data_IF_987372117152
#
_entry.id   IF_987372117152
#
_cell.length_a   1.000
_cell.length_b   1.000
_cell.length_c   1.000
_cell.angle_alpha   90.00
_cell.angle_beta   90.00
_cell.angle_gamma   90.00
#
_symmetry.space_group_name_H-M   'P 1'
#
loop_
_entity.id
_entity.type
_entity.pdbx_description
1 polymer ?
#
# COMPACT_ATOMS: atom_id res chain seq x y z
N UNK A 1 11.00 -8.26 11.07
CA UNK A 1 10.24 -8.98 10.10
C UNK A 1 10.05 -8.09 8.38
N UNK A 2 10.34 -8.84 7.59
CA UNK A 2 10.18 -8.59 6.37
C UNK A 2 8.97 -9.30 5.48
N UNK A 3 8.14 -8.35 4.80
CA UNK A 3 7.47 -8.93 3.25
C UNK A 3 8.03 -9.79 2.42
N UNK A 4 7.83 -10.97 2.37
CA UNK A 4 7.90 -12.10 1.27
C UNK A 4 8.85 -11.40 0.17
N UNK A 5 7.90 -10.62 -0.19
CA UNK A 5 8.29 -9.65 -1.45
C UNK A 5 9.28 -8.70 -1.10
N UNK A 6 9.84 -8.33 -0.42
CA UNK A 6 10.84 -7.45 0.58
C UNK A 6 12.20 -7.32 -0.49
N UNK A 7 12.89 -6.78 -1.05
CA UNK A 7 13.99 -6.71 -2.12
C UNK A 7 15.28 -7.25 -1.24
N UNK A 8 15.36 -7.07 0.23
CA UNK A 8 16.43 -7.42 1.13
C UNK A 8 16.62 -8.98 0.85
N UNK A 9 15.56 -9.52 1.18
CA UNK A 9 14.92 -11.07 1.46
C UNK A 9 15.88 -12.10 0.37
N UNK A 10 16.10 -11.62 -0.26
CA UNK A 10 17.40 -12.44 -1.27
C UNK A 10 18.48 -12.30 -1.43
N UNK A 11 18.94 -10.89 -0.78
CA UNK A 11 20.37 -10.51 -0.63
C UNK A 11 20.73 -10.86 0.93
N UNK A 12 20.22 -10.75 2.26
CA UNK A 12 20.58 -11.69 3.06
C UNK A 12 20.09 -12.83 3.61
N UNK A 13 19.46 -13.86 3.05
CA UNK A 13 19.03 -15.02 3.35
C UNK A 13 20.09 -15.74 3.53
N UNK A 14 20.77 -16.65 4.40
CA UNK A 14 21.93 -17.40 4.22
C UNK A 14 21.69 -18.35 3.47
N UNK A 15 22.77 -19.24 2.59
CA UNK A 15 23.22 -20.24 1.69
C UNK A 15 21.42 -21.82 2.63
N UNK A 16 21.75 -21.81 3.98
CA UNK A 16 21.44 -22.90 4.27
C UNK A 16 20.03 -22.74 3.97
N UNK A 17 19.20 -21.45 4.51
CA UNK A 17 17.77 -21.07 4.14
C UNK A 17 17.22 -20.66 2.90
N UNK A 18 17.77 -20.51 1.95
CA UNK A 18 17.41 -20.35 0.64
C UNK A 18 16.45 -21.05 0.24
N UNK A 19 16.62 -22.19 0.47
CA UNK A 19 15.56 -23.49 -0.37
C UNK A 19 14.31 -23.28 0.41
N UNK A 20 14.49 -23.16 1.73
CA UNK A 20 12.98 -22.72 2.42
C UNK A 20 12.62 -22.10 2.30
N UNK A 21 13.11 -20.86 2.11
CA UNK A 21 12.42 -19.51 2.04
C UNK A 21 12.32 -19.07 0.76
N UNK A 22 12.84 -19.53 -0.01
CA UNK A 22 12.11 -19.89 -1.80
C UNK A 22 10.94 -20.46 -1.55
N UNK A 23 10.62 -21.51 -1.02
CA UNK A 23 9.69 -22.43 -0.82
C UNK A 23 8.55 -21.56 -0.20
N UNK A 24 8.82 -20.47 0.88
CA UNK A 24 7.92 -20.20 1.33
C UNK A 24 7.24 -18.81 0.53
N UNK A 25 8.04 -18.21 0.05
CA UNK A 25 7.46 -17.44 -0.61
C UNK A 25 6.84 -17.75 -2.18
N UNK A 26 6.77 -18.79 -2.37
CA UNK A 26 6.14 -19.28 -3.36
C UNK A 26 5.05 -19.84 -2.79
N UNK A 27 4.55 -20.26 -1.85
CA UNK A 27 3.74 -20.50 -0.88
C UNK A 27 2.53 -19.29 -0.71
N UNK A 28 3.08 -18.35 -0.29
CA UNK A 28 2.88 -17.00 -0.54
C UNK A 28 2.45 -15.93 -1.74
N UNK A 29 2.70 -16.37 -2.46
CA UNK A 29 2.31 -15.74 -3.57
C UNK A 29 0.85 -15.87 -4.21
N UNK A 30 0.50 -17.56 -3.68
CA UNK A 30 -0.93 -17.60 -4.54
C UNK A 30 -2.06 -17.09 -3.63
N UNK A 31 -1.37 -16.82 -2.78
CA UNK A 31 -2.48 -15.59 -1.39
C UNK A 31 -2.57 -14.31 -1.95
N UNK A 32 -3.87 -13.68 -1.57
CA UNK A 32 -4.03 -12.59 -1.65
C UNK A 32 -3.50 -11.80 -0.40
N UNK A 33 -3.52 -10.28 -0.63
CA UNK A 33 -3.09 -9.05 0.32
C UNK A 33 -4.70 -9.43 1.53
N UNK A 34 -5.01 -9.67 1.26
CA UNK A 34 -6.44 -9.89 2.15
C UNK A 34 -6.51 -11.04 3.00
N UNK A 35 -5.91 -12.12 2.40
CA UNK A 35 -6.03 -13.54 3.06
C UNK A 35 -4.43 -14.11 3.87
N UNK A 36 -3.70 -12.89 3.59
CA UNK A 36 -3.02 -12.43 4.56
C UNK A 36 -2.50 -11.54 5.72
N UNK A 37 -3.94 -11.04 5.80
CA UNK A 37 -3.97 -9.96 6.78
C UNK A 37 -4.94 -11.06 7.84
N UNK A 38 -5.79 -10.22 8.56
CA UNK A 38 -6.67 -10.31 9.70
C UNK A 38 -7.45 -11.79 9.12
N UNK A 39 -7.56 -11.80 8.15
CA UNK A 39 -8.52 -13.77 7.98
C UNK A 39 -7.00 -14.81 7.89
N UNK A 40 -6.26 -14.52 8.31
CA UNK A 40 -5.47 -15.82 8.30
C UNK A 40 -5.11 -16.11 9.89
N UNK A 41 -5.68 -17.42 10.07
CA UNK A 41 -6.30 -17.87 11.78
C UNK A 41 -4.80 -18.47 12.18
N UNK A 42 -3.81 -18.76 10.99
CA UNK A 42 -2.70 -18.98 11.83
C UNK A 42 -1.12 -18.14 10.88
N UNK A 43 -1.05 -17.88 11.75
CA UNK A 43 0.39 -17.17 11.90
C UNK A 43 1.81 -17.44 11.45
N UNK A 44 2.46 -17.47 10.22
CA UNK A 44 3.13 -18.39 9.35
C UNK A 44 4.62 -17.33 9.31
N UNK A 45 5.53 -18.14 9.07
CA UNK A 45 6.67 -17.15 8.85
C UNK A 45 8.25 -18.42 9.03
N UNK A 46 8.96 -17.82 8.16
CA UNK A 46 10.29 -18.60 8.33
C UNK A 46 11.91 -17.70 8.43
N UNK A 47 12.60 -18.51 9.50
CA UNK A 47 13.71 -17.57 9.58
C UNK A 47 14.78 -17.76 7.88
N UNK A 48 15.34 -16.22 7.95
CA UNK A 48 16.47 -15.96 7.00
C UNK A 48 17.49 -16.34 7.04
N UNK A 49 17.90 -16.85 8.34
CA UNK A 49 19.27 -16.76 8.88
C UNK A 49 20.31 -15.66 8.77
N UNK A 50 19.26 -14.39 8.72
CA UNK A 50 20.45 -13.65 8.93
C UNK A 50 19.84 -12.50 10.58
N UNK A 51 20.99 -11.46 11.08
CA UNK A 51 20.50 -10.58 11.79
C UNK A 51 20.70 -9.38 11.98
N UNK A 52 19.79 -8.81 12.01
CA UNK A 52 19.66 -7.08 12.32
C UNK A 52 20.56 -6.54 13.82
N UNK A 53 21.21 -5.55 13.78
CA UNK A 53 22.14 -4.98 15.05
C UNK A 53 20.56 -3.78 15.40
N UNK A 54 19.99 -4.30 16.54
CA UNK A 54 19.04 -2.89 17.56
C UNK A 54 20.12 -1.81 17.59
N UNK A 55 19.53 -0.42 16.87
CA UNK A 55 20.60 0.40 16.90
C UNK A 55 20.19 1.25 18.47
N UNK A 56 19.72 0.68 19.51
CA UNK A 56 19.38 1.61 20.68
C UNK A 56 20.99 0.67 21.46
N UNK A 57 20.26 -1.02 21.85
CA UNK A 57 20.75 -1.49 22.85
C UNK A 57 22.11 -2.62 21.91
N UNK A 58 22.21 -2.53 20.62
CA UNK A 58 23.09 -3.30 20.15
C UNK A 58 22.93 -4.70 19.83
N UNK A 59 22.15 -5.41 20.34
CA UNK A 59 21.70 -6.83 20.20
C UNK A 59 21.53 -7.73 19.03
N UNK A 60 21.33 -8.51 18.75
CA UNK A 60 21.09 -8.91 17.55
C UNK A 60 19.98 -9.62 17.36
N UNK A 61 19.01 -9.27 16.36
CA UNK A 61 17.84 -9.53 16.60
C UNK A 61 17.42 -10.62 15.07
N UNK A 62 16.82 -11.53 15.17
CA UNK A 62 16.95 -12.53 13.98
C UNK A 62 15.85 -11.81 13.16
N UNK A 63 16.12 -12.12 11.72
CA UNK A 63 15.27 -11.21 10.79
C UNK A 63 14.24 -12.35 10.07
N UNK A 64 13.21 -12.75 11.01
CA UNK A 64 11.99 -13.25 9.65
C UNK A 64 11.51 -12.90 8.57
N UNK A 65 10.92 -13.61 7.86
CA UNK A 65 9.71 -13.30 6.52
C UNK A 65 8.47 -14.04 7.59
N UNK A 66 7.49 -12.76 6.84
CA UNK A 66 6.40 -13.38 7.27
C UNK A 66 5.49 -13.16 6.85
N UNK A 67 4.10 -13.74 6.26
CA UNK A 67 3.02 -13.32 5.61
C UNK A 67 2.06 -11.87 5.84
N UNK A 68 1.88 -11.94 7.09
CA UNK A 68 1.00 -10.87 7.12
C UNK A 68 1.86 -9.14 7.03
N UNK A 69 3.49 -9.31 6.86
CA UNK A 69 4.25 -8.08 6.57
C UNK A 69 4.20 -7.82 5.72
N UNK A 70 2.55 -6.94 4.23
CA UNK A 70 2.98 -6.18 3.68
C UNK A 70 4.28 -5.47 2.76
N UNK A 71 4.09 -6.17 1.88
CA UNK A 71 5.67 -4.79 1.11
C UNK A 71 5.25 -3.58 0.88
N UNK A 72 3.55 -3.22 0.62
CA UNK A 72 3.18 -2.49 0.21
C UNK A 72 2.61 -1.16 0.93
N UNK A 73 3.22 -1.76 2.24
CA UNK A 73 2.75 -0.79 3.87
C UNK A 73 3.78 -0.72 4.35
N UNK A 74 3.97 0.95 4.47
CA UNK A 74 5.33 1.60 5.31
C UNK A 74 6.71 1.19 4.26
N UNK A 75 7.38 0.50 5.01
CA UNK A 75 8.67 0.24 4.62
C UNK A 75 8.89 -1.26 4.48
N UNK A 76 7.61 -2.26 4.04
CA UNK A 76 7.80 -3.38 4.12
C UNK A 76 8.54 -4.17 5.06
N UNK A 77 9.16 -3.62 6.04
CA UNK A 77 9.56 -4.22 7.58
C UNK A 77 8.79 -3.65 8.40
N UNK A 78 8.84 -4.59 9.59
CA UNK A 78 8.69 -4.21 10.37
C UNK A 78 9.25 -4.32 11.68
N UNK A 79 9.40 -3.04 12.72
CA UNK A 79 10.14 -4.00 14.36
C UNK A 79 9.12 -4.84 15.25
N UNK A 80 9.56 -6.11 15.23
CA UNK A 80 8.20 -7.10 16.34
C UNK A 80 9.19 -6.54 17.75
N UNK A 81 7.37 -6.22 18.29
CA UNK A 81 7.81 -6.42 20.03
C UNK A 81 6.80 -7.03 20.78
N UNK A 82 7.29 -8.31 20.91
CA UNK A 82 6.17 -9.34 21.40
C UNK A 82 5.32 -9.17 22.36
N UNK A 83 6.23 -8.33 23.49
CA UNK A 83 5.47 -8.00 24.85
C UNK A 83 3.99 -6.87 24.74
N UNK A 84 4.04 -5.99 23.61
CA UNK A 84 2.98 -5.06 23.78
C UNK A 84 2.60 -5.01 22.45
N UNK A 85 2.58 -6.36 21.05
CA UNK A 85 1.87 -6.06 20.12
C UNK A 85 1.52 -7.25 20.23
N UNK A 86 -0.54 -8.07 20.19
CA UNK A 86 -0.81 -8.89 20.12
C UNK A 86 -0.53 -10.00 18.70
N UNK A 87 -0.19 -10.01 17.77
CA UNK A 87 0.25 -10.14 16.41
C UNK A 87 1.73 -11.06 16.90
N UNK A 88 2.78 -9.72 17.13
CA UNK A 88 4.21 -10.41 17.64
C UNK A 88 3.71 -11.56 18.41
N UNK A 89 3.20 -10.92 19.48
CA UNK A 89 2.79 -12.19 20.43
C UNK A 89 3.01 -13.55 20.15
N UNK A 90 1.54 -13.79 19.25
CA UNK A 90 1.15 -15.08 18.51
C UNK A 90 2.30 -15.36 17.55
N UNK A 91 3.17 -14.70 17.70
CA UNK A 91 3.96 -15.38 16.47
C UNK A 91 5.14 -15.51 17.32
N UNK A 92 5.67 -14.86 18.03
CA UNK A 92 6.61 -15.00 19.17
C UNK A 92 6.39 -16.49 20.30
N UNK A 93 5.26 -16.33 20.82
CA UNK A 93 4.72 -18.39 21.22
C UNK A 93 4.78 -19.12 20.27
N UNK A 94 3.95 -18.58 18.58
CA UNK A 94 4.20 -20.26 17.75
C UNK A 94 5.77 -20.75 17.06
N UNK A 95 6.62 -19.66 17.48
CA UNK A 95 8.07 -19.61 16.60
C UNK A 95 8.82 -20.10 17.43
N UNK A 96 8.84 -20.16 19.24
CA UNK A 96 9.28 -19.69 20.67
C UNK A 96 10.72 -18.88 20.47
N UNK A 97 9.92 -17.45 20.12
CA UNK A 97 11.17 -16.62 19.66
C UNK A 97 11.25 -15.63 21.56
N UNK A 98 12.16 -15.05 21.54
CA UNK A 98 12.23 -14.31 23.11
C UNK A 98 10.89 -13.30 23.11
N UNK A 99 10.27 -13.27 24.21
CA UNK A 99 9.61 -11.66 25.23
C UNK A 99 10.28 -11.81 26.09
N UNK A 100 10.24 -10.12 25.52
CA UNK A 100 11.16 -9.13 26.44
C UNK A 100 10.10 -7.89 26.71
N UNK A 101 9.64 -7.72 28.11
CA UNK A 101 8.83 -6.68 29.09
C UNK A 101 9.48 -5.76 28.44
N UNK A 102 9.10 -4.18 28.19
CA UNK A 102 9.71 -2.61 28.22
C UNK A 102 8.55 -1.69 28.70
N UNK A 103 7.49 -2.46 28.73
CA UNK A 103 7.05 -1.64 29.67
C UNK A 103 5.81 -2.39 31.01
N UNK A 104 5.73 -1.27 31.98
CA UNK A 104 5.13 -2.46 33.40
C UNK A 104 3.96 -2.19 32.95
N UNK A 105 3.35 -3.22 33.73
CA UNK A 105 1.74 -3.19 34.40
C UNK A 105 0.95 -4.42 33.19
N UNK A 106 1.52 -5.28 32.71
CA UNK A 106 0.66 -6.44 32.20
C UNK A 106 1.68 -8.02 32.98
N UNK A 107 1.04 -8.95 32.59
CA UNK A 107 2.03 -10.48 32.82
C UNK A 107 1.86 -10.80 31.29
N UNK A 108 3.65 -10.85 31.07
CA UNK A 108 3.74 -11.40 29.15
C UNK A 108 3.74 -12.53 29.04
N UNK A 109 3.58 -13.54 29.97
CA UNK A 109 3.54 -14.60 30.06
C UNK A 109 2.11 -15.19 29.83
N UNK A 110 1.31 -14.49 29.78
CA UNK A 110 -0.62 -14.82 29.45
C UNK A 110 -0.67 -14.11 27.79
N UNK A 111 -0.40 -12.41 28.03
CA UNK A 111 -1.02 -11.74 27.21
C UNK A 111 0.43 -11.10 26.22
N UNK A 112 0.34 -10.03 25.25
CA UNK A 112 0.58 -9.09 25.29
C UNK A 112 0.30 -8.01 26.19
N UNK A 113 0.95 -7.47 26.39
CA UNK A 113 0.67 -5.63 27.53
C UNK A 113 0.21 -4.31 26.62
N UNK A 114 -0.69 -3.90 25.93
CA UNK A 114 -1.29 -2.89 24.96
C UNK A 114 -1.61 -1.59 25.78
N UNK A 115 -1.42 -1.72 27.21
CA UNK A 115 -2.13 -0.68 27.96
C UNK A 115 -0.40 0.15 27.82
N UNK A 116 -0.74 1.61 28.79
CA UNK A 116 0.28 2.27 29.04
C UNK A 116 0.46 2.47 30.72
N UNK A 117 2.18 2.30 30.17
CA UNK A 117 2.85 2.09 31.72
C UNK A 117 4.44 2.89 31.84
N UNK A 118 4.91 2.68 32.65
CA UNK A 118 6.78 3.57 32.40
C UNK A 118 7.72 2.17 31.64
N UNK A 119 8.51 2.80 31.08
CA UNK A 119 9.61 1.93 30.48
C UNK A 119 10.28 1.09 31.48
N UNK A 120 10.78 -0.02 31.53
CA UNK A 120 11.88 -0.75 31.97
C UNK A 120 12.62 -1.63 30.72
N UNK A 121 13.83 -1.95 31.68
CA UNK A 121 14.77 -3.11 30.26
C UNK A 121 14.91 -2.37 29.32
N UNK A 122 14.72 -0.35 29.56
CA UNK A 122 15.10 0.17 28.62
C UNK A 122 16.27 1.46 28.14
N UNK A 123 17.19 0.99 29.49
CA UNK A 123 18.15 1.70 29.40
C UNK A 123 17.99 3.77 29.85
N UNK A 124 18.41 4.46 29.27
CA UNK A 124 17.91 5.70 29.54
C UNK A 124 16.25 6.11 29.27
N UNK A 125 15.66 5.40 28.70
CA UNK A 125 14.05 5.55 28.98
C UNK A 125 13.44 4.89 29.85
N UNK A 126 14.16 3.90 30.89
CA UNK A 126 13.83 3.56 32.04
C UNK A 126 12.82 4.72 33.12
N UNK A 127 12.11 4.48 33.45
CA UNK A 127 10.86 5.09 34.25
C UNK A 127 9.82 5.98 33.54
N UNK A 128 9.75 6.62 32.16
CA UNK A 128 9.66 7.66 31.51
C UNK A 128 8.36 6.91 31.05
N UNK A 129 7.40 7.64 31.09
CA UNK A 129 6.10 7.38 30.56
C UNK A 129 6.32 7.52 29.20
N UNK A 130 4.83 7.11 27.84
CA UNK A 130 4.94 6.61 26.64
C UNK A 130 5.42 7.96 26.05
N UNK A 131 4.69 8.82 26.08
CA UNK A 131 5.08 10.00 25.37
C UNK A 131 6.21 10.31 25.23
N UNK A 132 6.90 10.40 26.52
CA UNK A 132 7.91 11.32 26.76
C UNK A 132 9.38 10.09 26.10
N UNK A 133 8.76 8.89 26.77
CA UNK A 133 9.39 7.79 26.39
C UNK A 133 9.77 8.17 24.33
N UNK A 134 8.54 7.91 24.16
CA UNK A 134 8.69 7.89 22.39
C UNK A 134 9.60 9.37 21.66
N UNK A 135 9.03 10.37 22.56
CA UNK A 135 9.94 11.45 22.56
C UNK A 135 11.35 11.28 22.21
N UNK A 136 11.96 11.41 23.42
CA UNK A 136 13.20 10.86 23.72
C UNK A 136 14.01 9.83 23.21
N UNK A 137 13.63 9.12 22.84
CA UNK A 137 14.17 7.48 21.51
C UNK A 137 13.99 8.35 20.34
N UNK A 138 13.17 9.42 19.70
CA UNK A 138 13.16 9.74 18.54
C UNK A 138 14.60 10.81 18.07
N UNK A 139 14.44 11.75 19.24
CA UNK A 139 16.31 12.53 19.38
C UNK A 139 17.08 11.77 19.48
N UNK A 140 17.24 10.62 20.13
CA UNK A 140 18.17 9.82 20.28
C UNK A 140 18.58 9.57 18.79
N UNK A 141 18.10 8.94 18.51
CA UNK A 141 17.99 8.17 16.94
C UNK A 141 18.60 9.53 15.86
N UNK A 142 17.89 10.38 16.23
CA UNK A 142 18.42 11.48 15.36
C UNK A 142 19.87 11.99 15.32
N UNK A 143 20.02 12.27 16.15
CA UNK A 143 21.80 12.34 17.11
C UNK A 143 22.36 11.35 16.58
N UNK A 144 21.88 10.26 16.39
CA UNK A 144 23.17 9.41 16.18
C UNK A 144 23.22 8.87 14.94
N UNK A 145 22.33 9.14 13.74
CA UNK A 145 22.11 9.04 12.86
C UNK A 145 21.30 7.47 12.44
N UNK A 146 20.84 6.98 13.23
CA UNK A 146 20.34 5.82 13.24
C UNK A 146 18.80 5.97 12.52
N UNK A 147 18.14 6.82 12.86
CA UNK A 147 16.81 7.53 12.65
C UNK A 147 16.93 8.80 11.87
N UNK A 148 15.85 9.04 10.86
CA UNK A 148 15.39 10.61 9.92
C UNK A 148 14.42 11.10 11.41
N UNK A 149 13.61 12.26 10.88
CA UNK A 149 12.82 12.78 11.92
C UNK A 149 11.68 12.06 11.80
N UNK A 150 11.02 12.46 12.67
CA UNK A 150 9.26 12.15 13.10
C UNK A 150 8.82 11.83 11.98
N UNK A 151 8.68 10.71 11.04
CA UNK A 151 8.01 10.51 9.62
C UNK A 151 5.81 10.37 10.41
N UNK A 152 5.36 10.83 9.64
CA UNK A 152 3.84 10.28 9.78
C UNK A 152 3.89 9.68 8.67
N UNK A 153 3.11 8.63 8.92
CA UNK A 153 2.48 7.53 8.04
C UNK A 153 0.76 7.40 8.41
N UNK A 154 0.27 7.16 7.19
CA UNK A 154 -1.22 7.15 7.11
C UNK A 154 -1.68 6.13 6.67
N UNK A 155 -2.77 5.44 7.33
CA UNK A 155 -2.86 3.94 6.98
C UNK A 155 -4.02 4.03 5.50
N UNK A 156 -4.30 5.31 5.07
CA UNK A 156 -4.92 5.79 4.01
C UNK A 156 -4.06 5.20 2.68
N UNK A 157 -4.24 4.48 1.81
CA UNK A 157 -3.59 3.96 0.56
C UNK A 157 -3.98 4.79 -0.58
N UNK A 158 -3.14 5.40 -2.01
CA UNK A 158 -3.48 5.89 -2.80
C UNK A 158 -5.11 5.10 -3.65
N UNK A 159 -5.71 5.92 -4.20
CA UNK A 159 -7.10 5.59 -4.81
C UNK A 159 -6.78 5.13 -5.83
N UNK A 160 -6.88 3.94 -5.80
CA UNK A 160 -6.96 3.13 -7.28
C UNK A 160 -8.56 3.27 -8.00
N UNK A 161 -7.79 4.11 -9.29
CA UNK A 161 -9.27 5.23 -9.80
C UNK A 161 -9.58 4.37 -11.09
N UNK A 162 -8.60 3.69 -12.13
CA UNK A 162 -8.55 2.88 -13.52
C UNK A 162 -9.67 1.67 -12.97
N UNK A 163 -10.47 1.47 -14.15
CA UNK A 163 -11.15 0.16 -14.15
C UNK A 163 -11.52 -0.44 -15.47
N UNK A 164 -10.96 -1.85 -15.28
CA UNK A 164 -11.26 -2.40 -17.00
C UNK A 164 -12.78 -2.64 -17.23
N UNK A 165 -13.02 -1.81 -17.36
CA UNK A 165 -14.71 -2.30 -17.80
C UNK A 165 -15.17 -1.01 -18.71
N UNK A 166 -16.11 -1.63 -19.53
CA UNK A 166 -16.57 -0.74 -20.35
C UNK A 166 -17.79 0.75 -20.00
N UNK A 167 -18.36 0.22 -19.25
CA UNK A 167 -19.33 1.17 -18.46
C UNK A 167 -18.92 2.04 -17.53
N UNK A 168 -18.48 2.97 -17.69
CA UNK A 168 -18.02 4.46 -17.25
C UNK A 168 -17.27 5.42 -18.43
N UNK A 169 -17.01 6.44 -17.06
CA UNK A 169 -16.25 7.93 -17.96
C UNK A 169 -15.19 7.56 -18.77
N UNK A 170 -14.97 7.76 -19.80
CA UNK A 170 -13.34 7.49 -20.47
C UNK A 170 -12.23 8.42 -19.62
N UNK A 171 -11.29 7.78 -18.99
CA UNK A 171 -10.14 9.13 -18.74
C UNK A 171 -9.31 9.57 -19.73
N UNK A 172 -9.33 10.50 -19.94
CA UNK A 172 -9.12 11.46 -20.78
C UNK A 172 -7.20 11.56 -21.04
N UNK A 173 -6.73 10.06 -20.94
CA UNK A 173 -5.55 10.25 -21.49
C UNK A 173 -5.11 9.29 -22.63
N UNK A 174 -4.21 10.19 -23.11
CA UNK A 174 -3.16 9.51 -24.61
C UNK A 174 -2.22 9.21 -24.00
N UNK A 175 -1.68 7.83 -24.55
CA UNK A 175 -0.30 7.24 -24.12
C UNK A 175 0.02 7.18 -25.73
N UNK A 176 1.41 8.13 -25.92
CA UNK A 176 1.61 7.95 -27.66
C UNK A 176 3.02 6.83 -28.27
N UNK A 177 3.10 6.65 -29.28
CA UNK A 177 4.16 5.96 -29.33
C UNK A 177 5.47 6.06 -29.14
N UNK A 178 5.99 7.01 -28.64
CA UNK A 178 7.39 7.47 -27.86
C UNK A 178 7.83 7.30 -26.77
N UNK A 179 6.39 6.23 -25.87
CA UNK A 179 6.15 6.40 -24.87
C UNK A 179 5.74 7.22 -23.88
N UNK A 180 5.78 8.37 -23.99
CA UNK A 180 5.23 9.54 -22.94
C UNK A 180 3.77 9.27 -23.02
N UNK A 181 2.99 10.63 -22.04
CA UNK A 181 1.62 10.19 -22.05
C UNK A 181 1.10 11.85 -21.75
N UNK A 182 -0.08 12.26 -22.39
CA UNK A 182 -0.71 13.56 -21.82
C UNK A 182 -2.35 13.26 -22.02
N UNK A 183 -2.83 14.34 -21.36
CA UNK A 183 -3.94 15.05 -21.12
C UNK A 183 -4.42 15.29 -22.91
N UNK A 184 -6.00 14.38 -22.94
CA UNK A 184 -6.54 15.34 -24.50
C UNK A 184 -6.99 16.68 -23.65
N UNK A 185 -7.08 17.61 -24.91
CA UNK A 185 -7.33 19.24 -24.94
C UNK A 185 -8.58 19.50 -24.13
N UNK A 186 -8.94 20.56 -23.10
CA UNK A 186 -10.04 20.92 -22.60
C UNK A 186 -11.06 21.22 -23.43
N UNK A 187 -10.16 21.33 -24.95
CA UNK A 187 -11.37 21.66 -25.73
C UNK A 187 -12.40 20.86 -26.49
N UNK A 188 -11.47 19.11 -26.70
CA UNK A 188 -11.90 18.12 -27.22
C UNK A 188 -12.63 17.34 -26.12
N UNK A 189 -12.70 17.96 -24.34
CA UNK A 189 -13.32 17.29 -23.59
C UNK A 189 -15.27 17.78 -24.26
N UNK A 190 -16.19 16.65 -23.55
CA UNK A 190 -16.01 15.33 -23.26
C UNK A 190 -15.26 14.22 -23.99
N UNK A 191 -14.25 13.56 -23.46
CA UNK A 191 -14.17 12.47 -24.08
C UNK A 191 -15.21 11.28 -24.19
N UNK A 192 -16.15 11.36 -25.53
CA UNK A 192 -17.57 10.19 -25.43
C UNK A 192 -16.67 9.14 -24.91
N UNK A 193 -17.82 8.13 -24.69
CA UNK A 193 -17.71 6.58 -24.07
C UNK A 193 -18.65 6.20 -25.86
N UNK A 194 -17.72 5.40 -26.58
CA UNK A 194 -18.17 4.89 -27.99
C UNK A 194 -19.40 3.99 -27.76
N UNK A 195 -20.50 3.79 -28.34
CA UNK A 195 -21.35 3.27 -28.28
C UNK A 195 -21.03 1.84 -29.12
N UNK A 196 -21.31 0.95 -28.76
CA UNK A 196 -20.60 -0.35 -28.89
C UNK A 196 -21.65 -1.58 -28.33
N UNK A 197 -22.09 -2.44 -29.40
CA UNK A 197 -22.49 -3.64 -28.83
C UNK A 197 -21.21 -4.69 -28.25
N UNK A 198 -20.14 -4.66 -28.62
CA UNK A 198 -18.64 -5.64 -28.32
C UNK A 198 -18.87 -5.31 -26.94
N UNK A 199 -19.13 -5.22 -26.04
CA UNK A 199 -19.06 -4.85 -24.47
C UNK A 199 -17.88 -6.39 -23.64
N UNK A 200 -17.69 -7.00 -24.63
CA UNK A 200 -17.10 -8.60 -23.94
C UNK A 200 -15.76 -8.23 -23.64
N UNK A 201 -15.05 -8.71 -22.83
CA UNK A 201 -13.93 -8.87 -22.20
C UNK A 201 -13.01 -9.07 -23.49
N UNK A 202 -11.76 -8.21 -23.67
CA UNK A 202 -11.20 -7.98 -24.57
C UNK A 202 -9.81 -9.86 -25.06
N UNK A 203 -9.91 -10.22 -23.84
CA UNK A 203 -9.24 -11.81 -23.83
C UNK A 203 -7.65 -11.31 -23.38
N UNK A 204 -7.52 -9.99 -23.12
CA UNK A 204 -5.93 -9.59 -23.12
C UNK A 204 -5.85 -8.91 -21.61
N UNK A 205 -7.26 -9.26 -20.80
CA UNK A 205 -6.96 -8.35 -19.34
C UNK A 205 -7.55 -7.11 -19.77
N UNK A 206 -7.50 -5.98 -20.51
CA UNK A 206 -7.73 -4.90 -20.99
C UNK A 206 -9.52 -4.58 -20.89
N UNK A 207 -9.48 -3.86 -20.73
CA UNK A 207 -11.02 -2.96 -20.92
C UNK A 207 -11.77 -3.18 -22.24
N UNK A 208 -12.65 -3.53 -22.33
CA UNK A 208 -13.71 -3.81 -23.98
C UNK A 208 -13.45 -2.66 -24.77
N UNK A 209 -13.11 -1.53 -24.22
CA UNK A 209 -12.75 -0.41 -24.98
C UNK A 209 -11.78 -0.97 -25.89
N UNK A 210 -10.49 -1.56 -25.74
CA UNK A 210 -9.44 -2.08 -26.56
C UNK A 210 -9.81 -2.50 -27.89
N UNK A 211 -10.79 -3.13 -27.42
CA UNK A 211 -11.59 -4.02 -28.86
C UNK A 211 -12.00 -2.87 -30.02
N UNK A 212 -12.09 -1.23 -30.05
CA UNK A 212 -12.80 -0.54 -30.70
C UNK A 212 -11.64 -0.14 -30.82
N UNK A 213 -10.84 -0.24 -31.60
CA UNK A 213 -9.83 0.41 -32.51
C UNK A 213 -9.86 1.57 -33.22
N UNK A 214 -10.94 2.05 -33.89
CA UNK A 214 -11.29 3.24 -34.62
C UNK A 214 -11.26 4.38 -33.08
N UNK A 215 -12.08 3.91 -31.91
CA UNK A 215 -11.85 4.84 -30.85
C UNK A 215 -10.47 5.00 -30.27
N UNK A 216 -9.63 3.63 -30.11
CA UNK A 216 -8.59 3.72 -29.26
C UNK A 216 -7.38 4.45 -29.71
N UNK A 217 -7.34 3.96 -31.18
CA UNK A 217 -6.39 4.67 -32.23
C UNK A 217 -6.41 6.38 -32.16
N UNK A 218 -5.38 7.20 -31.87
CA UNK A 218 -5.49 8.63 -32.23
C UNK A 218 -4.72 9.02 -33.15
N UNK A 219 -4.92 8.95 -34.40
CA UNK A 219 -4.32 9.19 -35.82
C UNK A 219 -4.00 10.48 -36.40
N UNK A 220 -2.97 11.04 -37.10
CA UNK A 220 -2.60 12.22 -37.23
C UNK A 220 -3.80 12.33 -38.50
N UNK A 221 -4.25 13.47 -38.30
CA UNK A 221 -5.63 14.16 -39.46
C UNK A 221 -4.83 14.34 -40.86
N UNK A 222 -3.77 14.48 -40.87
CA UNK A 222 -2.91 14.64 -42.34
C UNK A 222 -2.50 13.77 -43.07
N UNK A 223 -1.31 12.73 -42.03
CA UNK A 223 -0.68 11.62 -42.21
C UNK A 223 -1.52 10.38 -42.13
N UNK A 224 -2.54 10.67 -41.48
CA UNK A 224 -3.68 9.51 -41.26
C UNK A 224 -2.90 7.78 -40.77
N UNK A 225 -1.52 8.53 -39.97
CA UNK A 225 -0.91 7.72 -39.40
C UNK A 225 -1.13 7.82 -37.81
N UNK A 226 -1.17 6.60 -37.38
CA UNK A 226 -1.06 6.33 -35.87
C UNK A 226 -0.21 7.24 -34.69
N UNK A 227 -0.43 7.97 -33.72
CA UNK A 227 0.12 8.55 -32.91
C UNK A 227 0.04 8.12 -31.88
N UNK A 228 -0.75 7.31 -31.21
CA UNK A 228 -1.54 6.98 -30.06
C UNK A 228 -2.04 6.43 -30.02
N UNK A 229 -2.29 5.82 -28.66
CA UNK A 229 -3.90 5.14 -28.17
C UNK A 229 -4.56 5.76 -26.75
N UNK A 230 -5.64 5.63 -26.94
CA UNK A 230 -6.28 6.47 -25.87
C UNK A 230 -6.20 5.65 -24.76
N UNK A 231 -6.10 5.78 -23.47
CA UNK A 231 -6.66 5.19 -22.03
C UNK A 231 -7.88 4.22 -22.33
N UNK A 232 -7.93 2.94 -21.88
CA UNK A 232 -8.68 1.87 -22.28
C UNK A 232 -9.45 1.76 -20.73
N UNK A 233 -8.61 2.19 -19.92
CA UNK A 233 -9.84 1.53 -18.43
C UNK A 233 -10.65 3.39 -18.22
N UNK A 234 -11.44 2.69 -18.05
CA UNK A 234 -12.65 4.27 -17.10
C UNK A 234 -12.49 4.34 -15.97
N UNK A 235 -13.01 5.57 -15.54
CA UNK A 235 -13.23 6.05 -14.00
C UNK A 235 -13.92 5.28 -13.08
N UNK A 236 -13.85 5.26 -12.14
CA UNK A 236 -14.79 4.07 -11.38
C UNK A 236 -16.43 4.72 -10.94
N UNK A 237 -17.58 4.23 -10.52
CA UNK A 237 -18.84 5.00 -10.04
C UNK A 237 -18.55 6.05 -9.37
N UNK A 238 -17.50 6.04 -8.66
CA UNK A 238 -17.44 6.89 -7.14
C UNK A 238 -17.13 8.30 -7.59
N UNK A 239 -15.79 8.60 -9.04
CA UNK A 239 -15.72 9.57 -9.75
C UNK A 239 -16.90 10.66 -9.75
N UNK A 240 -18.03 10.41 -10.25
CA UNK A 240 -19.00 11.20 -10.30
C UNK A 240 -19.88 11.55 -8.89
N UNK A 241 -19.53 10.42 -7.89
CA UNK A 241 -20.50 10.37 -6.91
C UNK A 241 -19.89 11.70 -5.26
N UNK A 242 -18.11 11.62 -6.13
CA UNK A 242 -17.91 12.34 -4.89
C UNK A 242 -18.00 14.08 -5.55
N UNK A 243 -18.45 14.67 -6.21
CA UNK A 243 -18.99 16.09 -6.90
C UNK A 243 -20.00 16.16 -6.89
N UNK A 244 -21.43 15.41 -7.53
CA UNK A 244 -22.37 15.42 -8.28
C UNK A 244 -23.36 16.67 -7.15
N UNK A 245 -23.22 16.74 -5.77
CA UNK A 245 -23.81 18.03 -5.09
C UNK A 245 -23.28 19.18 -5.54
N UNK A 246 -22.10 19.50 -6.04
CA UNK A 246 -21.39 20.86 -6.75
C UNK A 246 -22.54 20.64 -7.80
N UNK A 247 -22.43 20.08 -8.61
CA UNK A 247 -23.37 20.04 -9.92
C UNK A 247 -25.01 20.80 -9.85
N UNK A 248 -25.71 19.77 -8.61
CA UNK A 248 -26.85 20.05 -8.11
C UNK A 248 -27.16 21.86 -8.18
N UNK A 249 -25.91 22.09 -7.06
CA UNK A 249 -26.20 23.62 -6.75
C UNK A 249 -25.83 24.62 -8.01
N UNK A 250 -24.88 24.23 -8.75
CA UNK A 250 -24.87 25.02 -10.51
C UNK A 250 -26.34 25.02 -11.01
N UNK A 251 -26.74 23.59 -10.90
CA UNK A 251 -27.78 23.75 -11.88
C UNK A 251 -29.10 24.02 -11.35
N UNK A 252 -28.76 24.29 -10.24
CA UNK A 252 -30.27 25.66 -9.27
C UNK A 252 -29.91 26.98 -9.67
N UNK A 253 -28.96 27.09 -9.59
CA UNK A 253 -28.16 28.51 -9.51
C UNK A 253 -28.55 29.14 -10.66
N UNK A 254 -28.26 28.67 -11.93
CA UNK A 254 -27.63 28.99 -13.45
C UNK A 254 -29.75 28.74 -13.73
N UNK A 255 -30.52 28.13 -13.22
CA UNK A 255 -32.32 28.02 -13.30
C UNK A 255 -32.46 29.35 -13.03
N UNK A 256 -32.35 29.95 -11.53
CA UNK A 256 -32.59 30.97 -10.66
C UNK A 256 -32.13 32.11 -11.34
N UNK A 257 -30.93 32.46 -11.94
CA UNK A 257 -30.67 33.81 -13.18
C UNK A 257 -31.08 34.30 -14.45
N UNK A 258 -32.46 33.64 -14.67
CA UNK A 258 -32.80 34.15 -15.92
C UNK A 258 -33.85 35.41 -15.42
N UNK A 259 -33.97 36.17 -13.89
CA UNK A 259 -34.45 37.16 -14.04
C UNK A 259 -33.81 38.60 -13.39
N UNK A 260 -32.85 38.06 -13.57
CA UNK A 260 -31.76 39.96 -13.66
C UNK A 260 -30.91 40.10 -15.04
N UNK A 261 -31.99 39.68 -16.16
CA UNK A 261 -31.21 40.18 -17.07
C UNK A 261 -32.42 41.34 -17.91
N UNK A 262 -32.54 42.16 -17.23
CA UNK A 262 -33.75 43.55 -18.07
C UNK A 262 -32.96 44.67 -17.38
#
# INVERSE_FOLDING_TARGET
MLAPEHALVEKITSDAQKEAVKAYIKEIQSKSDLERTDLAKKKTGIFTGAYAINPLNGEKMPIWIADYVLATYGTGAIMAVPAHDERDYEFAKTFDLPIKEVVEGGDIEKEAYTGDGKHINSDFLNGLGKEEAIEKAIAWLEEHQKGEKKKVTYRLRDWLFSRQRYWGEPIPIIHWEDGTSSAVSEEELPLILPKTTEIKPSGTGESPLANIKDWVEVVDPVTGKKKGRRETNTMPQWAGSCWYFYVILILITQKSLPLLKS
#
